data_IF_909261099915
#
_entry.id   IF_909261099915
#
_cell.length_a   1.000
_cell.length_b   1.000
_cell.length_c   1.000
_cell.angle_alpha   90.00
_cell.angle_beta   90.00
_cell.angle_gamma   90.00
#
_symmetry.space_group_name_H-M   'P 1'
#
loop_
_entity.id
_entity.type
_entity.pdbx_description
1 polymer ?
#
# COMPACT_ATOMS: atom_id res chain seq x y z
N UNK A 1 -28.82 -8.82 1.24
CA UNK A 1 -27.36 -9.68 1.29
C UNK A 1 -26.85 -10.28 0.34
N UNK A 2 -26.00 -9.63 0.19
CA UNK A 2 -25.32 -9.99 -1.09
C UNK A 2 -24.19 -11.18 -1.55
N UNK A 3 -24.63 -11.87 -2.30
CA UNK A 3 -24.51 -12.81 -2.75
C UNK A 3 -22.83 -13.43 -1.70
N UNK A 4 -22.30 -14.14 -0.84
CA UNK A 4 -21.04 -14.36 -0.46
C UNK A 4 -19.77 -14.70 -1.36
N UNK A 5 -19.83 -14.06 -2.27
CA UNK A 5 -19.33 -14.51 -3.83
C UNK A 5 -17.55 -13.70 -2.73
N UNK A 6 -16.82 -15.48 -3.08
CA UNK A 6 -15.39 -15.14 -2.98
C UNK A 6 -14.65 -14.37 -3.97
N UNK A 7 -14.36 -13.10 -3.10
CA UNK A 7 -13.59 -11.98 -4.25
C UNK A 7 -11.70 -12.66 -4.01
N UNK A 8 -11.30 -12.65 -5.76
CA UNK A 8 -10.29 -12.98 -5.64
C UNK A 8 -9.30 -11.65 -4.92
N UNK A 9 -8.35 -12.53 -4.31
CA UNK A 9 -7.44 -11.19 -3.86
C UNK A 9 -6.47 -10.77 -5.23
N UNK A 10 -6.17 -9.09 -5.30
CA UNK A 10 -5.31 -8.45 -6.61
C UNK A 10 -3.96 -8.22 -5.42
N UNK A 11 -3.14 -8.30 -6.63
CA UNK A 11 -1.46 -7.88 -5.73
C UNK A 11 -1.53 -6.79 -5.87
N UNK A 12 -0.62 -6.71 -5.08
CA UNK A 12 -0.70 -4.96 -3.98
C UNK A 12 0.96 -4.93 -3.50
N UNK A 13 1.22 -3.84 -3.06
CA UNK A 13 2.70 -3.81 -2.95
C UNK A 13 2.97 -2.31 -1.86
N UNK A 14 3.68 -2.25 -1.10
CA UNK A 14 3.49 -1.14 0.41
C UNK A 14 5.12 -1.04 0.57
N UNK A 15 5.38 0.42 0.64
CA UNK A 15 6.59 0.94 1.33
C UNK A 15 7.38 1.53 1.91
N UNK A 16 7.78 0.48 2.93
CA UNK A 16 8.16 1.04 4.70
C UNK A 16 9.25 1.96 4.54
N UNK A 17 9.28 3.16 4.14
CA UNK A 17 9.96 4.19 4.44
C UNK A 17 10.45 4.59 5.75
N UNK A 18 11.95 4.00 6.37
CA UNK A 18 12.41 4.16 7.28
C UNK A 18 13.80 5.89 7.47
N UNK A 19 13.54 6.47 8.85
CA UNK A 19 14.07 7.70 8.97
C UNK A 19 14.82 7.13 10.34
N UNK A 20 15.78 7.66 10.73
CA UNK A 20 16.73 7.72 12.24
C UNK A 20 17.48 6.93 12.46
N UNK A 21 17.73 6.49 13.29
CA UNK A 21 18.86 5.25 14.27
C UNK A 21 18.07 3.81 13.93
N UNK A 22 18.85 2.86 14.18
CA UNK A 22 18.42 1.69 13.94
C UNK A 22 17.95 0.96 15.25
N UNK A 23 18.18 1.79 16.48
CA UNK A 23 17.43 1.46 17.71
C UNK A 23 15.95 1.84 17.72
N UNK A 24 15.83 3.07 17.02
CA UNK A 24 15.06 4.11 16.89
C UNK A 24 14.26 4.89 15.88
N UNK A 25 14.10 3.81 15.05
CA UNK A 25 13.55 3.68 13.77
C UNK A 25 11.96 4.29 13.75
N UNK A 26 11.97 5.56 12.81
CA UNK A 26 10.78 6.28 12.69
C UNK A 26 10.05 5.75 10.93
N UNK A 27 8.79 5.47 11.37
CA UNK A 27 8.17 5.03 9.88
C UNK A 27 7.47 6.05 9.26
N UNK A 28 7.28 6.49 7.83
CA UNK A 28 6.48 6.99 7.16
C UNK A 28 4.89 6.36 7.27
N UNK A 29 4.20 7.51 7.81
CA UNK A 29 2.81 6.91 7.47
C UNK A 29 1.62 7.82 6.81
N UNK A 30 0.77 7.82 5.90
CA UNK A 30 -0.14 8.58 5.45
C UNK A 30 -1.51 8.26 5.88
N UNK A 31 -2.12 9.23 6.77
CA UNK A 31 -3.48 9.09 6.78
C UNK A 31 -4.29 9.13 5.57
N UNK A 32 -5.16 7.87 5.31
CA UNK A 32 -6.96 8.02 4.09
C UNK A 32 -7.32 8.82 4.51
N UNK A 33 -7.71 9.94 3.46
CA UNK A 33 -8.90 11.08 3.81
C UNK A 33 -10.07 10.14 3.65
N UNK A 34 -10.79 11.31 4.41
CA UNK A 34 -11.96 10.52 4.98
C UNK A 34 -12.94 10.39 4.22
N UNK A 35 -13.44 10.97 3.05
CA UNK A 35 -14.16 10.33 1.68
C UNK A 35 -13.33 9.31 0.66
N UNK A 36 -12.31 8.41 1.01
CA UNK A 36 -12.32 7.04 0.66
C UNK A 36 -13.09 6.39 0.41
N UNK A 37 -13.52 5.43 -0.40
CA UNK A 37 -14.67 4.89 -0.31
C UNK A 37 -14.49 3.09 0.56
N UNK A 38 -12.63 2.75 0.77
CA UNK A 38 -12.07 1.64 1.22
C UNK A 38 -11.66 1.87 2.53
N UNK A 39 -11.94 1.75 3.64
CA UNK A 39 -11.25 2.05 4.96
C UNK A 39 -11.05 3.51 4.99
N UNK A 40 -11.43 4.71 5.46
CA UNK A 40 -11.20 6.20 5.35
C UNK A 40 -10.43 6.15 6.99
N UNK A 41 -9.96 7.22 7.04
CA UNK A 41 -9.30 7.85 8.62
C UNK A 41 -8.29 6.93 9.23
N UNK A 42 -7.76 5.95 8.40
CA UNK A 42 -6.64 5.06 9.12
C UNK A 42 -4.97 5.13 8.40
N UNK A 43 -4.14 5.05 9.36
CA UNK A 43 -3.10 5.46 9.11
C UNK A 43 -2.31 4.25 8.24
N UNK A 44 -2.14 4.57 7.01
CA UNK A 44 -1.21 3.55 6.06
C UNK A 44 0.06 3.85 5.45
N UNK A 45 0.84 2.88 4.83
CA UNK A 45 1.73 3.28 4.67
C UNK A 45 1.84 3.19 2.54
N UNK A 46 2.63 3.91 2.17
CA UNK A 46 2.87 4.33 0.78
C UNK A 46 3.01 3.28 0.05
N UNK A 47 1.52 3.21 -0.93
CA UNK A 47 1.45 1.75 -1.46
C UNK A 47 0.54 1.92 -2.48
N UNK A 48 -0.06 1.03 -3.52
CA UNK A 48 -0.91 0.49 -4.12
C UNK A 48 -1.28 -0.70 -5.01
N UNK A 49 -2.38 -1.59 -5.85
CA UNK A 49 -2.33 -2.51 -6.70
C UNK A 49 -0.86 -2.27 -7.49
N UNK A 50 -0.04 -3.80 -8.01
CA UNK A 50 0.75 -3.61 -8.83
C UNK A 50 0.07 -3.53 -10.49
N UNK A 51 0.19 -2.40 -10.97
CA UNK A 51 0.03 -1.73 -12.20
C UNK A 51 0.72 -3.54 -13.22
N UNK A 52 0.23 -3.89 -14.26
CA UNK A 52 0.47 -4.46 -15.34
C UNK A 52 2.21 -4.26 -15.60
N UNK A 53 2.16 -3.02 -15.56
CA UNK A 53 3.88 -2.55 -16.09
C UNK A 53 5.10 -2.65 -15.18
N UNK A 54 4.59 -3.17 -13.86
CA UNK A 54 5.64 -3.19 -12.84
C UNK A 54 6.24 -4.51 -13.30
N UNK A 55 5.78 -5.54 -13.82
CA UNK A 55 6.37 -6.48 -13.73
C UNK A 55 7.75 -6.26 -15.18
N UNK A 56 7.71 -4.82 -15.61
CA UNK A 56 8.58 -4.88 -16.54
C UNK A 56 10.04 -4.71 -15.55
N UNK A 57 11.45 -4.98 -16.45
CA UNK A 57 12.80 -4.97 -15.65
C UNK A 57 12.73 -2.98 -15.38
N UNK A 58 12.47 -2.84 -14.16
CA UNK A 58 12.91 -1.12 -14.01
C UNK A 58 14.24 -1.38 -14.19
N UNK A 59 14.56 0.07 -15.54
CA UNK A 59 15.75 -0.23 -16.20
C UNK A 59 16.99 0.17 -15.29
N UNK A 60 18.15 -0.69 -14.94
CA UNK A 60 19.30 -0.45 -14.71
C UNK A 60 20.37 -1.58 -15.35
N UNK A 61 20.61 -0.81 -16.43
CA UNK A 61 21.71 -0.98 -16.82
C UNK A 61 22.91 -0.20 -16.08
#
# INVERSE_FOLDING_TARGET
MTDGRVVRPVDAAGLILLRGRREAPEILLGRRHSKTAFLPDIYVVPGGRVDPADHLPSGFR
#
